data_IF_588810653789
#
_entry.id   IF_588810653789
#
_cell.length_a   1.000
_cell.length_b   1.000
_cell.length_c   1.000
_cell.angle_alpha   90.00
_cell.angle_beta   90.00
_cell.angle_gamma   90.00
#
_symmetry.space_group_name_H-M   'P 1'
#
loop_
_entity.id
_entity.type
_entity.pdbx_description
1 polymer ?
#
# COMPACT_ATOMS: atom_id res chain seq x y z
N UNK A 1 9.77 -15.91 -0.59
CA UNK A 1 10.05 -15.33 -2.02
C UNK A 1 8.91 -14.44 -2.35
N UNK A 2 8.72 -13.41 -2.42
CA UNK A 2 7.20 -12.53 -2.87
C UNK A 2 7.56 -12.17 -4.27
N UNK A 3 6.89 -12.43 -5.18
CA UNK A 3 6.81 -12.27 -6.31
C UNK A 3 7.02 -11.16 -6.45
N UNK A 4 8.37 -10.58 -6.70
CA UNK A 4 8.32 -9.05 -7.28
C UNK A 4 7.55 -8.78 -8.48
N UNK A 5 6.26 -7.70 -7.77
CA UNK A 5 5.06 -7.67 -8.61
C UNK A 5 5.45 -6.10 -8.72
N UNK A 6 6.31 -5.68 -10.06
CA UNK A 6 6.27 -4.30 -9.81
C UNK A 6 5.36 -3.31 -9.97
N UNK A 7 5.50 -2.64 -8.94
CA UNK A 7 4.45 -0.94 -9.50
C UNK A 7 5.06 -0.42 -9.91
N UNK A 8 4.73 0.10 -11.16
CA UNK A 8 5.33 1.09 -11.92
C UNK A 8 4.97 2.40 -11.03
N UNK A 9 6.21 3.22 -10.57
CA UNK A 9 5.73 4.23 -9.80
C UNK A 9 6.77 5.67 -10.13
N UNK A 10 6.33 6.69 -9.89
CA UNK A 10 7.41 7.84 -10.35
C UNK A 10 7.38 8.95 -9.46
N UNK A 11 8.25 9.64 -8.88
CA UNK A 11 8.04 10.80 -8.46
C UNK A 11 8.15 12.26 -9.34
N UNK A 12 6.64 12.44 -9.11
CA UNK A 12 6.64 13.71 -9.76
C UNK A 12 7.10 15.02 -9.44
N UNK A 13 7.18 16.17 -9.89
CA UNK A 13 7.05 17.58 -8.60
C UNK A 13 6.58 18.14 -9.81
N UNK A 14 5.14 19.61 -9.18
CA UNK A 14 4.38 20.15 -9.74
C UNK A 14 5.26 21.35 -9.67
N UNK A 15 4.38 22.59 -10.01
CA UNK A 15 5.04 24.10 -10.28
C UNK A 15 5.27 24.85 -8.92
N UNK A 16 4.86 24.56 -7.63
CA UNK A 16 4.92 24.88 -6.62
C UNK A 16 6.36 24.06 -5.57
N UNK A 17 6.28 23.12 -6.21
CA UNK A 17 7.72 22.32 -5.93
C UNK A 17 7.58 21.02 -4.92
N UNK A 18 6.22 20.72 -4.69
CA UNK A 18 5.70 19.77 -4.30
C UNK A 18 5.47 18.23 -4.91
N UNK A 19 6.17 17.71 -4.21
CA UNK A 19 6.25 16.06 -4.57
C UNK A 19 5.37 14.86 -4.48
N UNK A 20 4.98 14.22 -5.39
CA UNK A 20 4.02 13.30 -5.46
C UNK A 20 4.18 11.94 -6.07
N UNK A 21 3.88 10.80 -5.53
CA UNK A 21 3.98 9.49 -6.25
C UNK A 21 2.94 8.95 -6.96
N UNK A 22 3.12 8.92 -8.33
CA UNK A 22 2.40 8.87 -9.48
C UNK A 22 2.43 7.63 -9.96
N UNK A 23 1.02 7.18 -9.92
CA UNK A 23 0.78 5.66 -10.18
C UNK A 23 -0.14 5.43 -11.25
N UNK A 24 0.70 4.53 -12.42
CA UNK A 24 0.32 4.44 -14.03
C UNK A 24 -1.15 4.08 -13.78
N UNK A 25 -2.04 3.14 -12.57
CA UNK A 25 -3.72 2.73 -13.00
C UNK A 25 -3.83 2.38 -11.19
N UNK A 26 -5.38 2.53 -11.95
CA UNK A 26 -6.23 1.95 -10.52
C UNK A 26 -5.61 0.42 -10.09
N UNK A 27 -5.36 -0.11 -10.92
CA UNK A 27 -4.73 -1.28 -10.36
C UNK A 27 -3.61 -1.25 -9.96
N UNK A 28 -2.36 -0.53 -10.16
CA UNK A 28 -1.00 -0.27 -9.37
C UNK A 28 -1.90 0.44 -8.17
N UNK A 29 -2.89 1.12 -7.62
CA UNK A 29 -3.16 2.11 -6.45
C UNK A 29 -3.34 0.88 -5.83
N UNK A 30 -4.29 -0.31 -6.28
CA UNK A 30 -4.98 -0.78 -5.35
C UNK A 30 -3.54 -1.77 -4.91
N UNK A 31 -2.66 -2.18 -5.59
CA UNK A 31 -1.81 -2.99 -5.25
C UNK A 31 -0.63 -2.35 -4.27
N UNK A 32 -0.44 -1.10 -4.16
CA UNK A 32 -0.04 -0.41 -3.96
C UNK A 32 -0.53 0.13 -2.01
N UNK A 33 -2.01 -0.23 -2.18
CA UNK A 33 -2.58 -0.03 -1.10
C UNK A 33 -2.49 -1.32 -0.40
N UNK A 34 -2.82 -2.43 -1.42
CA UNK A 34 -2.85 -3.47 -0.44
C UNK A 34 -1.02 -3.56 0.28
N UNK A 35 0.17 -3.63 -0.51
CA UNK A 35 1.13 -3.55 -0.23
C UNK A 35 1.65 -2.83 1.28
N UNK A 36 1.30 -1.62 1.13
CA UNK A 36 1.12 -0.28 2.94
C UNK A 36 0.37 -1.02 3.84
N UNK A 37 -0.56 -1.94 3.54
CA UNK A 37 -1.37 -2.52 4.96
C UNK A 37 -0.72 -3.59 4.98
N UNK A 38 0.19 -4.43 4.13
CA UNK A 38 0.77 -5.45 4.54
C UNK A 38 1.87 -5.47 5.44
N UNK A 39 2.34 -4.40 4.66
CA UNK A 39 3.39 -3.54 5.85
C UNK A 39 3.66 -3.44 7.07
N UNK A 40 2.48 -2.44 7.07
CA UNK A 40 2.15 -1.57 8.25
C UNK A 40 1.62 -3.07 9.82
N UNK A 41 1.23 -3.79 8.94
CA UNK A 41 0.90 -5.39 10.21
C UNK A 41 2.24 -6.05 10.81
N UNK A 42 2.88 -6.25 9.15
CA UNK A 42 4.25 -6.62 9.45
C UNK A 42 5.30 -6.03 10.83
N UNK A 43 5.06 -5.18 10.41
CA UNK A 43 5.63 -4.16 11.18
C UNK A 43 5.65 -3.69 12.77
N UNK A 44 4.07 -3.85 12.91
CA UNK A 44 3.36 -3.74 14.14
C UNK A 44 2.66 -5.35 14.58
N UNK A 45 2.87 -6.25 14.76
CA UNK A 45 2.73 -7.27 14.90
C UNK A 45 1.16 -7.57 16.00
N UNK A 46 1.20 -6.62 17.81
CA UNK A 46 0.60 -6.55 18.68
C UNK A 46 -0.91 -5.68 17.93
N UNK A 47 -0.69 -5.41 16.53
CA UNK A 47 -2.19 -4.94 16.52
C UNK A 47 -2.76 -5.58 15.48
N UNK A 48 -3.71 -6.33 16.19
CA UNK A 48 -4.88 -7.09 15.05
C UNK A 48 -5.67 -6.48 13.80
N UNK A 49 -5.65 -7.62 13.26
CA UNK A 49 -6.32 -6.86 11.77
C UNK A 49 -7.99 -7.14 12.28
N UNK A 50 -8.32 -5.77 11.28
CA UNK A 50 -9.93 -5.77 11.48
C UNK A 50 -10.71 -6.92 10.87
N UNK A 51 -10.45 -7.90 10.09
CA UNK A 51 -10.83 -9.33 10.03
C UNK A 51 -10.90 -10.11 10.80
N UNK A 52 -10.14 -10.08 12.02
CA UNK A 52 -9.94 -10.81 12.94
C UNK A 52 -10.36 -10.58 13.93
N UNK A 53 -11.41 -9.52 13.98
CA UNK A 53 -12.38 -9.27 15.41
C UNK A 53 -13.82 -9.56 15.17
N UNK A 54 -14.17 -10.01 14.19
CA UNK A 54 -15.63 -9.94 13.84
C UNK A 54 -15.56 -11.31 13.22
N UNK A 55 -15.93 -12.76 14.24
CA UNK A 55 -16.63 -13.88 14.21
C UNK A 55 -18.04 -13.79 15.15
N UNK A 56 -19.39 -13.11 14.33
CA UNK A 56 -20.38 -13.63 14.71
C UNK A 56 -20.73 -14.56 15.71
N UNK A 57 -21.05 -14.73 16.89
CA UNK A 57 -21.47 -15.60 17.42
C UNK A 57 -23.25 -15.93 16.76
#
# INVERSE_FOLDING_TARGET
>A
MLPHKHILTKIVEDKDGERFLELESREDLKKFREMVIEAYYELNPDRKRPCETQSPK
#
